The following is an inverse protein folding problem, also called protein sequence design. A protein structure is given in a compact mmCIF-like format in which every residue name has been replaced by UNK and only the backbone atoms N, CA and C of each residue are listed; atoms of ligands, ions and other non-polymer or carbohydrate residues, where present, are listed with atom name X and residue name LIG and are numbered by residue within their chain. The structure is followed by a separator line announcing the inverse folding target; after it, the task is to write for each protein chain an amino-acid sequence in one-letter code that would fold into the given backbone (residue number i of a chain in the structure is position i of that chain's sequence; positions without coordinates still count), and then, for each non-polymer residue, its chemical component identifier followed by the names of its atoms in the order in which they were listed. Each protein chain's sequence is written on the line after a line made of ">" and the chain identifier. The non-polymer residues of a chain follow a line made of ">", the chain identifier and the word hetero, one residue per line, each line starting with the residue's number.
data_IF_668710399628
#
_entry.id   IF_668710399628
#
_cell.length_a   1.000
_cell.length_b   1.000
_cell.length_c   1.000
_cell.angle_alpha   90.00
_cell.angle_beta   90.00
_cell.angle_gamma   90.00
#
_symmetry.space_group_name_H-M   'P 1'
#
loop_
_entity.id
_entity.type
_entity.pdbx_description
1 polymer ?
#
# COMPACT_ATOMS: atom_id res chain seq x y z
N UNK A 1 -5.96 -16.11 -19.17
CA UNK A 1 -6.56 -14.51 -18.66
C UNK A 1 -6.20 -15.09 -16.93
N UNK A 2 -5.33 -13.94 -16.82
CA UNK A 2 -4.76 -13.12 -15.31
C UNK A 2 -5.76 -12.54 -14.61
N UNK A 3 -6.02 -12.77 -13.52
CA UNK A 3 -7.13 -12.07 -12.77
C UNK A 3 -6.11 -10.61 -12.21
N UNK A 4 -6.90 -9.54 -13.50
CA UNK A 4 -5.82 -8.59 -13.33
C UNK A 4 -6.48 -7.49 -12.04
N UNK A 5 -5.70 -7.99 -10.82
CA UNK A 5 -5.70 -6.67 -9.90
C UNK A 5 -4.33 -6.25 -10.39
N UNK A 6 -4.41 -4.53 -10.45
CA UNK A 6 -3.46 -3.52 -11.05
C UNK A 6 -3.07 -2.93 -9.65
N UNK A 7 -1.78 -3.86 -9.08
CA UNK A 7 -1.13 -3.24 -8.01
C UNK A 7 0.18 -2.32 -8.55
N UNK A 8 0.54 -2.12 -9.69
CA UNK A 8 1.22 -1.29 -10.47
C UNK A 8 1.16 0.43 -9.29
N UNK A 9 0.56 0.84 -8.71
CA UNK A 9 0.31 2.42 -8.15
C UNK A 9 -0.30 1.86 -7.04
N UNK A 10 0.32 2.35 -5.84
CA UNK A 10 -0.36 1.90 -4.83
C UNK A 10 0.45 2.97 -3.70
N UNK A 11 0.32 2.55 -2.07
CA UNK A 11 1.40 3.26 -1.12
C UNK A 11 1.05 1.74 -0.19
N UNK A 12 2.34 2.21 0.50
CA UNK A 12 3.01 1.17 1.52
C UNK A 12 3.13 2.13 2.79
N UNK A 13 1.71 1.08 3.86
CA UNK A 13 1.72 1.30 4.83
C UNK A 13 2.16 0.63 6.00
N UNK A 14 2.75 1.33 6.61
CA UNK A 14 3.17 0.58 8.03
C UNK A 14 4.62 -0.22 7.52
N UNK A 15 5.62 0.21 7.26
CA UNK A 15 6.86 -0.57 7.20
C UNK A 15 7.89 -0.69 8.04
N UNK A 16 7.72 -2.09 8.30
CA UNK A 16 8.92 -2.20 9.79
C UNK A 16 10.04 -3.23 8.78
N UNK A 17 11.28 -2.55 9.00
CA UNK A 17 12.48 -2.81 9.07
C UNK A 17 12.47 -3.72 10.05
N UNK A 18 12.95 -5.07 9.79
CA UNK A 18 13.19 -6.24 11.02
C UNK A 18 14.83 -6.44 10.66
N UNK A 19 15.93 -5.76 11.21
CA UNK A 19 17.15 -6.66 11.67
C UNK A 19 17.29 -7.41 12.21
N UNK A 20 16.72 -8.46 11.82
CA UNK A 20 16.96 -10.14 12.40
C UNK A 20 18.34 -10.45 11.50
N UNK A 21 19.58 -10.41 12.21
CA UNK A 21 21.04 -10.84 12.22
C UNK A 21 21.30 -11.85 10.66
N UNK A 22 21.10 -10.43 9.60
CA UNK A 22 21.98 -11.27 8.79
C UNK A 22 21.04 -10.83 7.43
N UNK A 23 19.45 -10.53 7.49
CA UNK A 23 18.45 -10.28 6.47
C UNK A 23 17.74 -8.95 6.72
N UNK A 24 17.54 -8.59 5.81
CA UNK A 24 17.29 -7.03 5.47
C UNK A 24 15.72 -7.09 5.15
N UNK A 25 14.73 -7.60 6.53
CA UNK A 25 13.17 -8.03 5.80
C UNK A 25 12.95 -6.87 6.25
N UNK A 26 11.79 -6.59 5.54
CA UNK A 26 10.70 -5.31 5.55
C UNK A 26 8.96 -6.14 5.39
N UNK A 27 8.45 -5.77 6.51
CA UNK A 27 7.02 -6.51 6.56
C UNK A 27 5.91 -5.30 6.31
N UNK A 28 4.72 -5.26 5.90
CA UNK A 28 3.77 -4.19 5.97
C UNK A 28 2.61 -4.43 5.21
N UNK A 29 2.02 -3.37 4.62
CA UNK A 29 0.50 -3.48 4.00
C UNK A 29 1.03 -1.98 3.16
N UNK A 30 0.84 -3.43 1.54
CA UNK A 30 0.36 -2.44 0.12
C UNK A 30 -0.95 -1.95 0.25
N UNK A 31 -1.51 -0.68 -0.26
CA UNK A 31 -2.82 -0.28 -0.67
C UNK A 31 -2.49 -0.25 -2.45
N UNK A 32 -3.15 -1.54 -2.89
CA UNK A 32 -2.96 -0.74 -4.40
C UNK A 32 -4.18 0.41 -4.85
N UNK A 33 -4.17 0.77 -6.16
CA UNK A 33 -4.95 2.16 -6.73
C UNK A 33 -6.40 1.70 -6.47
N UNK A 34 -6.87 0.37 -6.77
CA UNK A 34 -8.20 -0.40 -6.79
C UNK A 34 -8.63 -0.18 -5.05
N UNK A 35 -7.65 0.19 -4.17
CA UNK A 35 -8.52 0.46 -2.69
C UNK A 35 -8.35 -1.27 -2.34
N UNK A 36 -7.71 -2.02 -2.68
CA UNK A 36 -7.15 -3.29 -2.17
C UNK A 36 -6.06 -3.13 -1.06
N UNK A 37 -5.99 -3.76 0.02
CA UNK A 37 -4.77 -3.97 1.05
C UNK A 37 -4.49 -5.41 1.00
N UNK A 38 -3.27 -5.52 0.65
CA UNK A 38 -2.40 -6.73 0.68
C UNK A 38 -0.89 -6.50 1.97
N UNK A 39 -0.87 -7.69 2.68
CA UNK A 39 -0.40 -7.69 3.72
C UNK A 39 0.83 -8.55 3.08
N UNK A 40 2.26 -8.15 2.92
CA UNK A 40 3.27 -8.43 2.54
C UNK A 40 5.14 -9.06 3.53
N UNK A 41 5.02 -9.50 2.82
CA UNK A 41 6.55 -9.98 3.95
C UNK A 41 7.56 -10.34 3.07
N UNK A 42 8.61 -9.37 3.12
CA UNK A 42 9.92 -9.69 1.99
C UNK A 42 11.41 -9.62 2.41
N UNK A 43 11.99 -10.32 1.63
CA UNK A 43 13.55 -9.87 2.13
C UNK A 43 13.81 -9.14 0.85
N UNK A 44 15.02 -8.16 1.94
CA UNK A 44 15.43 -7.22 0.83
C UNK A 44 17.43 -7.56 0.79
N UNK A 45 18.08 -6.80 -0.28
CA UNK A 45 19.77 -7.10 0.12
C UNK A 45 20.04 -6.37 1.02
N UNK A 46 21.21 -6.57 1.85
CA UNK A 46 21.90 -5.69 2.83
C UNK A 46 21.47 -4.67 2.57
N UNK A 47 21.56 -4.09 1.60
CA UNK A 47 21.76 -2.18 1.16
C UNK A 47 20.24 -2.18 1.25
N UNK A 48 19.26 -3.00 1.42
CA UNK A 48 17.50 -2.32 1.04
C UNK A 48 17.31 -1.86 -0.33
N UNK A 49 17.82 -1.99 -1.08
CA UNK A 49 17.52 -1.80 -2.39
C UNK A 49 17.06 -2.92 -3.38
N UNK A 50 16.78 -3.75 -2.93
CA UNK A 50 16.51 -5.21 -4.08
C UNK A 50 15.65 -6.00 -3.84
N UNK A 51 14.81 -6.56 -3.87
CA UNK A 51 13.96 -7.64 -3.86
C UNK A 51 14.76 -8.33 -3.83
N UNK A 52 14.94 -9.74 -2.95
CA UNK A 52 15.38 -10.68 -3.18
C UNK A 52 14.01 -11.87 -3.03
N UNK A 53 13.23 -12.09 -2.00
CA UNK A 53 12.36 -12.81 -2.01
C UNK A 53 10.93 -12.23 -1.85
N UNK A 54 9.77 -12.68 -1.96
CA UNK A 54 8.54 -12.39 -1.29
C UNK A 54 8.28 -13.59 -0.53
N UNK A 55 8.17 -13.65 1.06
CA UNK A 55 7.29 -15.10 1.87
C UNK A 55 5.92 -14.61 1.51
N UNK A 56 5.57 -13.31 1.48
CA UNK A 56 4.06 -13.26 1.81
C UNK A 56 4.01 -11.99 1.45
N UNK A 57 2.36 -12.64 0.65
CA UNK A 57 1.68 -11.23 -0.79
C UNK A 57 0.14 -11.75 -0.43
N UNK A 58 -0.31 -11.34 0.44
CA UNK A 58 -2.13 -12.04 0.58
C UNK A 58 -3.06 -10.94 0.83
N UNK A 59 -3.90 -10.91 0.17
CA UNK A 59 -5.39 -10.22 0.45
C UNK A 59 -6.19 -9.77 1.52
N UNK A 60 -5.84 -8.99 2.18
CA UNK A 60 -6.39 -8.75 3.61
C UNK A 60 -7.24 -7.63 3.54
N UNK A 61 -7.77 -7.63 2.31
CA UNK A 61 -9.14 -6.33 2.31
C UNK A 61 -10.75 -6.67 3.01
N UNK A 62 -10.73 -7.98 3.10
CA UNK A 62 -11.96 -8.34 3.65
C UNK A 62 -11.98 -8.69 5.15
N UNK A 63 -11.03 -8.80 5.58
CA UNK A 63 -9.71 -8.77 7.34
C UNK A 63 -10.24 -7.33 7.61
N UNK A 64 -10.47 -6.11 6.73
CA UNK A 64 -10.70 -4.74 7.64
C UNK A 64 -11.54 -4.25 7.52
N UNK A 65 -11.93 -3.64 8.84
CA UNK A 65 -13.40 -2.83 8.77
C UNK A 65 -12.91 -1.35 8.12
N UNK A 66 -13.33 -1.24 7.58
CA UNK A 66 -13.85 0.22 5.89
C UNK A 66 -14.83 0.79 6.41
N UNK A 67 -14.34 2.11 7.46
CA UNK A 67 -15.90 2.78 7.84
C UNK A 67 -14.99 4.63 8.13
N UNK A 68 -16.20 5.40 7.23
CA UNK A 68 -15.74 6.68 7.44
C UNK A 68 -15.79 7.00 8.60
N UNK A 69 -17.21 6.57 9.05
CA UNK A 69 -17.62 7.15 10.67
C UNK A 69 -18.41 6.57 11.33
N UNK A 70 -17.62 5.76 12.31
CA UNK A 70 -18.01 4.87 13.35
C UNK A 70 -18.06 6.14 14.61
N UNK A 71 -19.46 5.81 15.36
CA UNK A 71 -19.88 6.89 16.16
C UNK A 71 -18.62 6.70 17.61
N UNK A 72 -18.14 7.89 17.99
CA UNK A 72 -17.62 7.60 19.18
C UNK A 72 -15.71 6.97 18.80
N UNK A 73 -15.90 6.97 17.33
CA UNK A 73 -14.02 6.29 17.07
C UNK A 73 -13.58 7.36 15.79
N UNK A 74 -14.73 8.00 15.01
CA UNK A 74 -14.76 8.43 13.99
C UNK A 74 -14.61 7.36 12.52
N UNK A 75 -13.04 7.91 11.90
CA UNK A 75 -13.32 7.13 10.39
C UNK A 75 -11.48 6.12 11.07
N UNK A 76 -12.39 4.95 10.11
CA UNK A 76 -11.22 3.83 10.14
C UNK A 76 -9.54 4.13 9.73
N UNK A 77 -8.92 3.47 10.06
CA UNK A 77 -7.12 3.89 9.48
C UNK A 77 -7.52 3.56 8.03
N UNK A 78 -8.25 2.47 8.10
CA UNK A 78 -8.00 1.89 6.69
C UNK A 78 -8.98 2.69 5.45
N UNK A 79 -10.38 3.13 6.09
CA UNK A 79 -10.95 4.29 4.98
C UNK A 79 -9.83 5.66 4.86
N UNK A 80 -9.33 6.11 5.94
CA UNK A 80 -8.51 6.94 5.90
C UNK A 80 -7.39 7.03 4.59
N UNK A 81 -6.52 5.65 5.30
CA UNK A 81 -5.70 5.25 3.93
C UNK A 81 -6.15 5.45 2.44
N UNK A 82 -7.33 5.23 2.03
CA UNK A 82 -8.44 5.28 0.58
C UNK A 82 -8.22 6.86 0.60
N UNK A 83 -8.84 7.34 0.96
CA UNK A 83 -9.23 8.83 0.96
C UNK A 83 -7.69 9.02 0.58
N UNK A 84 -6.24 9.31 1.42
CA UNK A 84 -5.29 9.58 0.82
C UNK A 84 -4.82 9.35 -0.58
N UNK A 85 -4.98 7.99 -0.28
CA UNK A 85 -4.79 7.27 -1.95
C UNK A 85 -5.48 8.08 -3.31
N UNK A 86 -6.98 8.28 -3.06
CA UNK A 86 -7.77 9.18 -3.94
C UNK A 86 -7.23 10.31 -3.78
N UNK A 87 -6.90 11.36 -2.93
CA UNK A 87 -6.32 12.75 -3.26
C UNK A 87 -5.22 12.81 -3.93
N UNK A 88 -4.25 11.69 -3.73
CA UNK A 88 -2.86 11.45 -4.46
C UNK A 88 -3.39 11.08 -6.08
N UNK A 89 -4.04 10.54 -6.31
CA UNK A 89 -4.01 10.25 -7.82
C UNK A 89 -5.18 11.03 -8.49
N UNK A 90 -5.73 12.23 -7.55
CA UNK A 90 -6.43 13.36 -8.11
C UNK A 90 -5.63 14.11 -8.61
N UNK A 91 -4.77 14.54 -7.53
CA UNK A 91 -3.40 15.59 -7.93
C UNK A 91 -2.35 15.33 -8.95
N UNK A 92 -2.03 14.03 -9.63
CA UNK A 92 -1.37 13.92 -10.27
C UNK A 92 -1.92 14.09 -11.98
N UNK A 93 -3.41 14.29 -12.02
CA UNK A 93 -4.26 14.35 -13.32
C UNK A 93 -4.41 15.96 -13.31
N UNK A 94 -3.75 17.01 -12.11
CA UNK A 94 -4.39 17.80 -12.33
C UNK A 94 -2.76 18.56 -12.54
N UNK A 95 -1.57 18.22 -12.22
CA UNK A 95 -0.19 18.80 -12.97
C UNK A 95 -0.35 18.57 -14.79
N UNK A 96 -0.65 17.60 -14.68
CA UNK A 96 -0.25 17.12 -16.75
C UNK A 96 -1.07 17.97 -17.51
N UNK A 97 -2.13 18.78 -17.18
CA UNK A 97 -2.73 19.51 -17.75
C UNK A 97 -2.24 21.22 -17.61
N UNK A 98 -1.14 21.30 -17.39
CA UNK A 98 -1.29 23.33 -17.06
C UNK A 98 0.40 23.25 -18.21
N UNK A 99 0.64 22.14 -18.66
CA UNK A 99 1.70 22.80 -20.19
C UNK A 99 1.00 22.87 -21.43
N UNK A 100 0.13 23.49 -21.86
CA UNK A 100 -0.06 23.83 -22.95
C UNK A 100 -0.89 25.10 -22.96
N UNK A 101 0.06 26.30 -22.94
CA UNK A 101 -0.87 27.23 -23.99
C UNK A 101 0.52 28.14 -23.80
#
# INVERSE_FOLDING_TARGET
>A
ERNGKDVSTGILVNVCDREFGLEDCADGIFVAASGQFFEFSVELTPDGDKLIAVHQFDDVTDRLEICGHKPGVGATWAFLVIEVLKELNEKSDTEDGASSR
#
